data_IF_100229918899
#
_entry.id   IF_100229918899
#
_cell.length_a   1.000
_cell.length_b   1.000
_cell.length_c   1.000
_cell.angle_alpha   90.00
_cell.angle_beta   90.00
_cell.angle_gamma   90.00
#
_symmetry.space_group_name_H-M   'P 1'
#
loop_
_entity.id
_entity.type
_entity.pdbx_description
1 polymer ?
#
# COMPACT_ATOMS: atom_id res chain seq x y z
N UNK A 1 -19.65 -28.84 1.48
CA UNK A 1 -19.91 -27.96 2.75
C UNK A 1 -18.39 -26.65 3.13
N UNK A 2 -18.48 -25.93 2.64
CA UNK A 2 -16.71 -25.41 2.85
C UNK A 2 -16.45 -24.12 1.86
N UNK A 3 -17.46 -23.47 1.47
CA UNK A 3 -16.83 -22.52 0.75
C UNK A 3 -17.44 -20.86 1.44
N UNK A 4 -17.90 -20.46 2.53
CA UNK A 4 -19.21 -19.59 2.87
C UNK A 4 -17.93 -18.98 4.35
N UNK A 5 -17.26 -19.87 4.61
CA UNK A 5 -16.17 -18.99 5.82
C UNK A 5 -14.72 -18.39 4.99
N UNK A 6 -14.70 -18.67 3.55
CA UNK A 6 -13.45 -17.84 3.38
C UNK A 6 -13.60 -16.76 2.21
N UNK A 7 -15.00 -16.49 2.04
CA UNK A 7 -15.26 -15.45 1.45
C UNK A 7 -15.34 -14.24 2.82
N UNK A 8 -16.14 -14.58 3.93
CA UNK A 8 -16.32 -13.64 5.18
C UNK A 8 -14.76 -13.22 5.71
N UNK A 9 -13.90 -14.53 5.35
CA UNK A 9 -12.50 -13.96 6.08
C UNK A 9 -11.36 -13.23 5.37
N UNK A 10 -11.46 -13.34 3.48
CA UNK A 10 -11.24 -12.38 3.32
C UNK A 10 -11.94 -10.76 2.87
N UNK A 11 -13.13 -10.76 3.30
CA UNK A 11 -13.68 -9.49 3.60
C UNK A 11 -13.00 -8.66 4.55
N UNK A 12 -12.87 -9.11 6.20
CA UNK A 12 -12.31 -8.91 7.06
C UNK A 12 -10.97 -8.25 6.90
N UNK A 13 -9.88 -8.73 6.20
CA UNK A 13 -8.36 -8.65 5.73
C UNK A 13 -7.99 -7.76 4.55
N UNK A 14 -9.00 -7.47 3.97
CA UNK A 14 -9.28 -6.38 3.11
C UNK A 14 -9.88 -4.95 3.54
N UNK A 15 -10.78 -5.13 4.59
CA UNK A 15 -11.17 -4.01 5.06
C UNK A 15 -9.89 -3.45 6.23
N UNK A 16 -9.09 -4.22 7.00
CA UNK A 16 -7.79 -4.46 7.85
C UNK A 16 -7.08 -4.04 7.14
N UNK A 17 -6.87 -4.10 5.54
CA UNK A 17 -5.60 -3.44 4.71
C UNK A 17 -6.21 -2.09 4.10
N UNK A 18 -7.15 -2.25 4.10
CA UNK A 18 -8.04 -0.52 3.48
C UNK A 18 -7.68 0.22 5.01
N UNK A 19 -7.82 -0.13 5.91
CA UNK A 19 -7.87 0.67 7.82
C UNK A 19 -6.47 1.54 7.60
N UNK A 20 -5.10 -0.01 7.33
CA UNK A 20 -4.30 0.47 7.52
C UNK A 20 -3.04 1.37 7.09
N UNK A 21 -3.73 0.81 5.43
CA UNK A 21 -2.50 1.65 4.43
C UNK A 21 -2.51 3.36 4.62
N UNK A 22 -3.54 4.33 5.12
CA UNK A 22 -3.53 5.54 5.16
C UNK A 22 -2.41 6.30 6.16
N UNK A 23 -1.99 4.99 7.29
CA UNK A 23 -1.32 5.16 8.12
C UNK A 23 0.02 5.01 8.01
N UNK A 24 0.29 4.39 6.84
CA UNK A 24 1.83 4.00 6.20
C UNK A 24 2.04 5.34 5.72
N UNK A 25 1.20 5.55 4.38
CA UNK A 25 1.49 7.12 3.63
C UNK A 25 1.54 8.15 4.57
N UNK A 26 0.00 8.58 6.06
CA UNK A 26 0.93 9.46 6.83
C UNK A 26 2.13 9.44 7.76
N UNK A 27 2.71 8.22 8.35
CA UNK A 27 3.85 8.25 9.07
C UNK A 27 4.77 8.44 7.78
N UNK A 28 4.97 8.05 6.62
CA UNK A 28 6.20 8.49 5.50
C UNK A 28 6.12 9.92 5.42
N UNK A 29 4.74 10.54 4.79
CA UNK A 29 4.57 11.94 4.92
C UNK A 29 5.33 12.35 5.84
N UNK A 30 5.10 12.16 7.31
CA UNK A 30 5.52 13.18 8.55
C UNK A 30 6.92 12.74 8.91
N UNK A 31 7.21 11.88 8.28
CA UNK A 31 8.75 11.59 8.45
C UNK A 31 9.75 12.50 7.35
N UNK A 32 9.39 12.00 6.15
CA UNK A 32 10.05 13.17 4.97
C UNK A 32 9.99 14.51 5.59
N UNK A 33 8.48 15.07 5.83
CA UNK A 33 8.89 16.51 6.18
C UNK A 33 9.73 16.62 7.36
N UNK A 34 9.53 15.97 8.35
CA UNK A 34 10.15 15.92 10.07
C UNK A 34 11.94 16.26 9.65
N UNK A 35 12.16 15.35 7.91
CA UNK A 35 13.70 15.31 7.71
C UNK A 35 14.11 16.63 6.43
N UNK A 36 13.16 17.24 5.70
CA UNK A 36 13.27 18.43 4.91
C UNK A 36 13.68 19.68 6.65
N UNK A 37 12.73 19.30 7.37
CA UNK A 37 12.73 20.56 8.10
C UNK A 37 14.12 19.95 9.12
N UNK A 38 14.55 19.11 9.36
CA UNK A 38 16.05 18.82 9.43
C UNK A 38 17.64 19.32 8.92
N UNK A 39 17.05 18.98 7.90
CA UNK A 39 18.30 19.44 6.85
C UNK A 39 18.17 21.03 6.46
N UNK A 40 16.89 21.83 6.12
CA UNK A 40 16.72 22.91 6.36
C UNK A 40 17.80 23.52 7.79
N UNK A 41 17.01 23.43 9.00
CA UNK A 41 17.85 23.55 10.03
C UNK A 41 19.51 22.80 10.05
N UNK A 42 19.82 22.30 10.16
CA UNK A 42 21.00 21.93 9.57
C UNK A 42 22.10 23.05 8.45
N UNK A 43 21.52 23.20 7.72
CA UNK A 43 21.83 24.40 6.14
C UNK A 43 21.65 25.47 6.93
N UNK A 44 20.97 25.98 7.52
CA UNK A 44 20.23 27.21 8.24
C UNK A 44 21.77 27.76 9.73
N UNK A 45 21.91 26.55 10.14
CA UNK A 45 22.91 26.64 11.14
C UNK A 45 24.33 26.99 10.48
N UNK A 46 24.77 26.61 9.12
CA UNK A 46 26.02 26.72 8.86
C UNK A 46 26.82 25.62 9.21
N UNK A 47 28.12 26.27 9.78
CA UNK A 47 29.60 25.66 9.85
C UNK A 47 29.62 25.65 11.47
N UNK A 48 28.84 25.32 12.86
CA UNK A 48 29.26 26.17 13.74
C UNK A 48 30.58 25.58 14.37
N UNK A 49 31.45 24.45 13.87
CA UNK A 49 32.30 24.49 14.26
C UNK A 49 33.20 25.31 13.62
N UNK A 50 34.50 25.53 14.56
CA UNK A 50 35.14 26.85 13.64
C UNK A 50 36.11 25.96 12.45
N UNK A 51 37.50 27.17 12.02
CA UNK A 51 38.08 26.64 11.39
C UNK A 51 39.41 26.20 11.94
N UNK A 52 39.40 26.08 13.50
CA UNK A 52 40.90 25.76 14.19
C UNK A 52 40.93 24.08 14.37
N UNK A 53 41.80 23.23 14.29
CA UNK A 53 42.21 22.15 14.56
C UNK A 53 40.81 21.17 15.40
N UNK A 54 40.20 21.50 16.15
CA UNK A 54 39.26 21.25 17.13
C UNK A 54 37.67 20.72 16.50
N UNK A 55 37.94 22.14 15.82
CA UNK A 55 36.80 22.43 14.62
C UNK A 55 36.88 21.47 13.44
N UNK A 56 37.84 21.50 12.35
CA UNK A 56 38.18 20.47 11.77
C UNK A 56 38.00 18.85 12.40
N UNK A 57 38.49 18.59 13.23
CA UNK A 57 38.04 17.16 13.89
C UNK A 57 37.08 17.43 14.21
N UNK A 58 35.98 17.79 14.68
CA UNK A 58 34.54 17.88 14.71
C UNK A 58 33.77 18.05 13.83
N UNK A 59 34.30 18.47 12.48
CA UNK A 59 33.23 18.34 11.27
C UNK A 59 33.25 17.22 10.63
N UNK A 60 35.00 16.55 10.40
CA UNK A 60 35.37 15.49 10.21
C UNK A 60 33.97 14.06 10.15
N UNK A 61 33.89 13.78 12.01
CA UNK A 61 32.93 13.40 12.48
C UNK A 61 31.36 13.56 12.19
N UNK A 62 31.24 14.81 12.35
CA UNK A 62 29.97 15.48 12.37
C UNK A 62 29.51 15.39 10.50
N UNK A 63 30.02 15.63 9.82
CA UNK A 63 29.23 15.86 8.56
C UNK A 63 29.14 14.11 7.54
N UNK A 64 29.60 13.26 8.22
CA UNK A 64 29.43 11.90 7.56
C UNK A 64 28.71 10.93 8.75
N UNK A 65 28.29 11.38 9.58
CA UNK A 65 27.12 10.93 10.78
C UNK A 65 26.14 11.78 10.15
N UNK A 66 25.91 13.22 9.98
CA UNK A 66 24.51 13.72 9.76
C UNK A 66 24.04 13.42 8.34
N UNK A 67 25.04 12.74 7.13
CA UNK A 67 24.64 12.55 5.95
C UNK A 67 24.23 11.37 6.13
N UNK A 68 25.15 10.07 6.76
CA UNK A 68 23.87 8.76 6.75
C UNK A 68 22.79 8.69 7.71
N UNK A 69 22.69 9.52 8.66
CA UNK A 69 21.07 9.54 9.56
C UNK A 69 20.36 10.06 8.76
N UNK A 70 20.24 11.02 8.02
CA UNK A 70 19.96 11.87 6.61
C UNK A 70 19.19 10.42 5.60
N UNK A 71 20.57 9.86 4.88
CA UNK A 71 20.20 9.03 3.97
C UNK A 71 19.43 7.90 4.39
N UNK A 72 19.67 7.07 5.85
CA UNK A 72 18.29 6.44 6.57
C UNK A 72 16.98 6.71 6.43
N UNK A 73 16.91 7.95 7.04
CA UNK A 73 15.16 8.76 7.27
C UNK A 73 15.11 8.84 6.21
N UNK A 74 15.66 9.09 5.00
CA UNK A 74 15.26 9.09 3.51
C UNK A 74 14.65 7.67 2.98
N UNK A 75 15.46 6.59 3.08
CA UNK A 75 15.38 4.96 3.01
C UNK A 75 13.93 4.98 3.49
N UNK A 76 14.02 5.21 4.89
CA UNK A 76 12.81 4.55 5.67
C UNK A 76 11.07 5.65 5.64
N UNK A 77 11.37 6.40 4.83
CA UNK A 77 9.99 7.39 4.44
C UNK A 77 9.69 6.77 3.20
N UNK A 78 10.84 6.39 2.30
CA UNK A 78 10.61 5.66 1.09
C UNK A 78 9.66 4.42 1.06
N UNK A 79 10.13 3.68 2.22
CA UNK A 79 10.09 1.86 2.52
C UNK A 79 8.50 2.58 3.12
N UNK A 80 8.45 3.28 4.02
CA UNK A 80 6.80 3.38 4.40
C UNK A 80 5.65 3.99 3.44
N UNK A 81 6.18 4.27 2.48
CA UNK A 81 5.38 4.68 0.86
C UNK A 81 4.99 3.73 0.36
N UNK A 82 6.52 3.08 0.23
CA UNK A 82 6.55 1.75 -0.88
C UNK A 82 5.10 0.00 0.12
N UNK A 83 5.22 0.54 1.18
CA UNK A 83 4.45 -0.45 2.18
C UNK A 83 3.07 0.02 2.00
N UNK A 84 2.21 1.44 2.10
CA UNK A 84 1.45 1.81 1.10
C UNK A 84 0.98 1.50 -0.01
N UNK A 85 1.93 1.81 -1.06
CA UNK A 85 1.50 1.28 -2.36
C UNK A 85 1.61 -0.07 -2.19
N UNK A 86 1.85 -1.23 -1.81
CA UNK A 86 1.71 -2.29 -1.51
C UNK A 86 0.37 -2.96 -1.12
N UNK A 87 0.34 -2.04 -0.21
CA UNK A 87 -1.28 -2.64 0.74
C UNK A 87 -2.24 -2.19 -0.79
N UNK A 88 -2.34 -1.10 -0.95
CA UNK A 88 -3.18 -0.26 -2.01
C UNK A 88 -3.87 -1.49 -3.23
N UNK A 89 -2.34 -1.65 -4.26
CA UNK A 89 -2.69 -2.77 -4.86
C UNK A 89 -3.30 -3.88 -4.66
N UNK A 90 -2.77 -4.29 -3.49
CA UNK A 90 -3.34 -5.20 -2.96
C UNK A 90 -4.75 -5.57 -2.34
N UNK A 91 -5.54 -4.10 -2.10
CA UNK A 91 -6.54 -3.96 -1.62
C UNK A 91 -7.92 -4.23 -3.08
N UNK A 92 -6.64 -3.26 -3.59
CA UNK A 92 -7.42 -2.87 -5.46
C UNK A 92 -7.66 -4.01 -6.60
N UNK A 93 -6.73 -5.00 -6.51
CA UNK A 93 -6.61 -6.38 -6.73
C UNK A 93 -7.69 -7.46 -6.13
N UNK A 94 -7.65 -7.18 -5.20
CA UNK A 94 -8.94 -8.30 -4.71
C UNK A 94 -9.99 -7.29 -4.80
N UNK A 95 -10.43 -6.53 -4.71
CA UNK A 95 -11.50 -5.87 -5.65
C UNK A 95 -12.28 -6.05 -6.69
N UNK A 96 -11.05 -6.43 -7.94
CA UNK A 96 -11.28 -6.03 -9.59
C UNK A 96 -11.23 -7.95 -8.98
N UNK A 97 -10.73 -8.59 -8.82
CA UNK A 97 -10.97 -10.18 -8.61
C UNK A 97 -12.23 -11.11 -8.30
N UNK A 98 -12.63 -10.39 -6.93
CA UNK A 98 -14.34 -10.63 -6.96
C UNK A 98 -15.38 -10.17 -7.75
N UNK A 99 -15.04 -8.82 -8.39
CA UNK A 99 -16.21 -8.36 -9.15
C UNK A 99 -15.88 -9.21 -10.19
N UNK A 100 -14.96 -9.73 -10.96
CA UNK A 100 -14.96 -10.23 -12.06
C UNK A 100 -15.74 -12.17 -11.68
N UNK A 101 -14.67 -12.45 -10.24
CA UNK A 101 -15.35 -13.74 -10.42
C UNK A 101 -16.92 -13.83 -10.24
N UNK A 102 -17.58 -12.45 -9.40
CA UNK A 102 -18.71 -12.47 -9.23
C UNK A 102 -19.87 -12.27 -10.62
N UNK A 103 -19.41 -11.72 -11.53
CA UNK A 103 -19.80 -11.42 -12.97
C UNK A 103 -19.78 -12.98 -13.48
N UNK A 104 -18.62 -13.55 -13.23
CA UNK A 104 -19.02 -15.11 -14.09
C UNK A 104 -19.68 -16.08 -13.17
N UNK A 105 -20.03 -15.99 -12.00
CA UNK A 105 -20.74 -16.98 -11.48
C UNK A 105 -21.92 -16.43 -11.33
N UNK A 106 -22.65 -15.21 -11.93
CA UNK A 106 -23.70 -14.43 -11.41
C UNK A 106 -24.31 -14.87 -13.17
N UNK A 107 -23.51 -14.93 -14.29
CA UNK A 107 -23.50 -15.32 -15.34
C UNK A 107 -24.34 -16.71 -15.60
N UNK A 108 -24.26 -17.88 -15.07
CA UNK A 108 -24.06 -18.96 -14.83
C UNK A 108 -25.53 -19.20 -14.00
N UNK A 109 -26.74 -18.36 -14.28
CA UNK A 109 -27.71 -18.82 -13.58
C UNK A 109 -28.29 -20.17 -14.62
N UNK A 110 -29.70 -20.80 -13.49
CA UNK A 110 -29.71 -22.08 -14.80
C UNK A 110 -30.22 -22.32 -15.62
N UNK A 111 -29.82 -22.70 -16.23
CA UNK A 111 -30.11 -23.14 -18.19
C UNK A 111 -32.13 -23.32 -18.15
N UNK A 112 -31.99 -21.86 -19.11
CA UNK A 112 -33.12 -21.99 -19.44
C UNK A 112 -34.16 -22.78 -19.70
N UNK A 113 -35.32 -23.52 -19.53
CA UNK A 113 -35.84 -24.70 -19.62
C UNK A 113 -36.23 -24.90 -21.50
N UNK A 114 -36.36 -25.60 -21.78
CA UNK A 114 -37.16 -25.45 -23.30
C UNK A 114 -38.60 -25.60 -22.97
N UNK A 115 -39.09 -24.50 -24.14
CA UNK A 115 -40.50 -24.47 -24.00
C UNK A 115 -41.31 -25.49 -23.74
N UNK A 116 -42.48 -25.54 -23.22
CA UNK A 116 -43.52 -26.83 -23.24
C UNK A 116 -43.69 -27.42 -24.27
N UNK A 117 -43.33 -28.27 -24.53
CA UNK A 117 -44.12 -28.89 -26.35
C UNK A 117 -45.40 -29.13 -25.91
N UNK A 118 -46.18 -27.97 -26.88
CA UNK A 118 -47.34 -27.94 -26.99
C UNK A 118 -47.70 -29.02 -28.31
N UNK A 119 -48.03 -30.18 -28.29
CA UNK A 119 -48.32 -31.35 -29.12
C UNK A 119 -49.16 -30.91 -30.26
N UNK A 120 -49.01 -31.81 -31.07
CA UNK A 120 -50.01 -32.28 -32.50
C UNK A 120 -49.49 -32.94 -34.03
N UNK A 121 -50.04 -33.75 -34.12
CA UNK A 121 -49.95 -34.43 -35.63
C UNK A 121 -49.57 -35.54 -35.99
N UNK A 122 -49.55 -36.53 -35.82
CA UNK A 122 -49.85 -37.72 -36.81
C UNK A 122 -49.02 -38.18 -37.84
N UNK A 123 -48.26 -39.29 -38.04
CA UNK A 123 -48.54 -40.15 -38.88
C UNK A 123 -47.44 -41.29 -38.87
N UNK A 124 -48.12 -42.66 -38.57
CA UNK A 124 -48.45 -43.58 -38.88
C UNK A 124 -48.91 -44.87 -37.86
#
# INVERSE_FOLDING_TARGET
MGDADDDQILDIKLVDLQTSAPQFLTHSSDLATALVKLQGGLAAAGSPWGGDDQGKQFQDQYVPNVTSMTMAAEILALGLASIHDAMADMADGHIGNEALIRTMFSRNGPKPEPPPHTGGGDLQ
#
